data_IF_017052039152
#
_entry.id   IF_017052039152
#
_cell.length_a   1.000
_cell.length_b   1.000
_cell.length_c   1.000
_cell.angle_alpha   90.00
_cell.angle_beta   90.00
_cell.angle_gamma   90.00
#
_symmetry.space_group_name_H-M   'P 1'
#
loop_
_entity.id
_entity.type
_entity.pdbx_description
1 polymer ?
#
# COMPACT_ATOMS: atom_id res chain seq x y z
N UNK A 1 3.56 -13.55 -18.03
CA UNK A 1 4.33 -12.98 -16.15
C UNK A 1 4.73 -11.91 -16.51
N UNK A 2 4.24 -10.62 -16.13
CA UNK A 2 4.90 -9.68 -16.08
C UNK A 2 5.27 -9.05 -14.92
N UNK A 3 6.70 -8.00 -14.83
CA UNK A 3 7.31 -7.83 -13.52
C UNK A 3 7.31 -6.24 -13.25
N UNK A 4 6.98 -5.44 -12.98
CA UNK A 4 6.43 -4.31 -12.82
C UNK A 4 7.23 -3.34 -11.62
N UNK A 5 8.35 -2.91 -12.24
CA UNK A 5 8.72 -2.06 -11.05
C UNK A 5 8.19 -0.40 -10.82
N UNK A 6 7.28 0.20 -10.18
CA UNK A 6 7.34 1.69 -9.92
C UNK A 6 7.03 1.85 -8.39
N UNK A 7 7.13 3.60 -8.37
CA UNK A 7 6.96 3.71 -7.07
C UNK A 7 5.95 4.59 -6.60
N UNK A 8 5.12 4.70 -8.04
CA UNK A 8 3.36 4.87 -8.34
C UNK A 8 2.23 3.97 -7.61
N UNK A 9 1.80 4.06 -6.41
CA UNK A 9 0.75 3.73 -6.12
C UNK A 9 -0.69 3.51 -6.67
N UNK A 10 -0.71 4.47 -7.21
CA UNK A 10 -2.07 4.71 -8.36
C UNK A 10 -1.95 2.86 -8.99
N UNK A 11 -1.02 3.02 -9.95
CA UNK A 11 -0.74 2.07 -10.82
C UNK A 11 -0.53 0.63 -10.14
N UNK A 12 0.13 0.23 -8.89
CA UNK A 12 0.55 -0.90 -8.16
C UNK A 12 -0.84 -1.42 -7.83
N UNK A 13 -1.89 -0.59 -7.10
CA UNK A 13 -3.26 -0.88 -6.71
C UNK A 13 -4.20 -1.45 -8.28
N UNK A 14 -4.13 -0.82 -8.69
CA UNK A 14 -5.26 -0.56 -10.35
C UNK A 14 -4.66 -2.19 -10.97
N UNK A 15 -2.99 -2.69 -11.22
CA UNK A 15 -2.43 -3.60 -11.91
C UNK A 15 -1.99 -4.75 -11.64
N UNK A 16 -1.75 -4.75 -10.08
CA UNK A 16 -0.77 -5.71 -9.23
C UNK A 16 -1.45 -6.84 -8.74
N UNK A 17 -1.27 -7.82 -8.94
CA UNK A 17 -2.19 -8.66 -8.26
C UNK A 17 -1.04 -9.68 -6.97
N UNK A 18 0.19 -9.29 -7.36
CA UNK A 18 0.93 -9.04 -6.07
C UNK A 18 1.88 -8.26 -6.35
N UNK A 19 2.29 -7.58 -4.95
CA UNK A 19 3.48 -7.00 -4.83
C UNK A 19 4.51 -7.23 -3.61
N UNK A 20 5.28 -6.44 -4.20
CA UNK A 20 6.89 -7.06 -3.41
C UNK A 20 7.68 -5.66 -3.29
N UNK A 21 7.86 -5.65 -1.84
CA UNK A 21 8.40 -4.16 -1.08
C UNK A 21 9.51 -4.68 -0.97
N UNK A 22 10.69 -3.41 -1.44
CA UNK A 22 12.25 -3.60 -1.41
C UNK A 22 12.52 -2.20 -0.69
N UNK A 23 13.25 -2.78 0.21
CA UNK A 23 14.00 -1.38 1.23
C UNK A 23 15.21 -2.09 1.51
N UNK A 24 16.16 -0.83 1.82
CA UNK A 24 17.55 -1.38 2.08
C UNK A 24 18.22 -2.66 1.35
N UNK A 25 17.96 -3.09 0.17
CA UNK A 25 18.43 -4.14 -0.50
C UNK A 25 17.87 -5.60 -0.28
N UNK A 26 16.91 -5.15 0.66
CA UNK A 26 16.24 -6.51 1.30
C UNK A 26 14.64 -6.33 0.62
N UNK A 27 14.20 -7.65 0.50
CA UNK A 27 12.46 -7.79 0.45
C UNK A 27 12.05 -7.71 1.89
N UNK A 28 11.40 -6.98 1.97
CA UNK A 28 10.74 -6.85 3.20
C UNK A 28 9.31 -7.36 3.40
N UNK A 29 8.79 -7.28 2.22
CA UNK A 29 7.35 -7.97 2.24
C UNK A 29 7.03 -8.66 0.70
N UNK A 30 6.18 -9.26 0.63
CA UNK A 30 5.56 -10.12 -0.71
C UNK A 30 4.28 -10.70 -0.45
N UNK A 31 3.44 -10.13 -0.69
CA UNK A 31 1.64 -10.33 -0.81
C UNK A 31 0.78 -9.81 -1.93
N UNK A 32 -0.25 -10.50 -1.27
CA UNK A 32 -1.77 -9.41 -2.06
C UNK A 32 -1.69 -7.83 -1.62
N UNK A 33 -2.52 -6.89 -2.23
CA UNK A 33 -2.40 -5.18 -1.38
C UNK A 33 -2.59 -5.46 0.28
N UNK A 34 -3.99 -6.44 0.07
CA UNK A 34 -4.00 -6.39 1.80
C UNK A 34 -3.34 -6.73 2.81
N UNK A 35 -2.38 -7.95 2.41
CA UNK A 35 -1.51 -8.11 3.05
C UNK A 35 -0.25 -7.44 3.57
N UNK A 36 -0.06 -6.58 2.42
CA UNK A 36 1.10 -5.63 2.12
C UNK A 36 0.66 -4.55 3.33
N UNK A 37 -0.89 -4.08 3.48
CA UNK A 37 -1.43 -2.90 3.34
C UNK A 37 -1.47 -3.40 5.19
N UNK A 38 -1.67 -4.38 5.65
CA UNK A 38 -1.44 -5.29 7.05
C UNK A 38 -0.19 -5.22 7.71
N UNK A 39 1.08 -5.10 6.80
CA UNK A 39 2.55 -5.24 7.32
C UNK A 39 2.47 -4.11 8.33
N UNK A 40 3.54 -4.92 9.45
CA UNK A 40 3.60 -4.48 10.38
C UNK A 40 5.50 -3.27 10.15
N UNK A 41 5.88 -3.51 9.39
CA UNK A 41 7.12 -2.58 8.74
C UNK A 41 6.94 -1.24 8.56
N UNK A 42 7.59 -0.16 9.28
CA UNK A 42 7.43 0.85 9.55
C UNK A 42 7.70 1.75 8.35
N UNK A 43 8.54 0.79 7.28
CA UNK A 43 8.50 1.69 5.95
C UNK A 43 7.41 1.50 4.72
N UNK A 44 7.16 0.70 5.12
CA UNK A 44 5.55 0.19 4.46
C UNK A 44 4.05 0.42 4.46
N UNK A 45 4.35 0.74 6.33
CA UNK A 45 3.28 1.65 6.37
C UNK A 45 3.62 3.13 6.57
N UNK A 46 4.57 3.73 6.51
CA UNK A 46 4.44 5.35 5.74
C UNK A 46 4.68 5.49 4.33
N UNK A 47 4.56 4.42 3.37
CA UNK A 47 4.53 4.15 2.14
C UNK A 47 3.10 3.79 1.46
N UNK A 48 2.20 3.06 2.09
CA UNK A 48 0.71 2.74 1.89
C UNK A 48 0.09 3.68 2.89
N UNK A 49 -0.05 3.24 3.82
CA UNK A 49 -0.87 4.82 4.74
C UNK A 49 -0.78 6.08 5.13
N UNK A 50 0.71 6.55 4.20
CA UNK A 50 1.15 7.74 4.91
C UNK A 50 -0.31 8.83 3.86
N UNK A 51 -0.19 10.21 3.45
CA UNK A 51 -0.93 10.84 2.87
C UNK A 51 -1.36 10.59 1.81
N UNK A 52 0.06 9.97 0.23
CA UNK A 52 -0.09 9.97 -0.42
C UNK A 52 -1.03 8.50 -0.73
N UNK A 53 -0.08 7.51 0.03
CA UNK A 53 -1.03 6.20 0.01
C UNK A 53 -2.33 6.25 -0.13
N UNK A 54 -2.79 6.48 1.17
CA UNK A 54 -4.33 6.83 1.39
C UNK A 54 -5.10 7.63 0.58
N UNK A 55 -4.32 8.16 -0.45
CA UNK A 55 -4.99 8.66 -1.84
C UNK A 55 -5.37 7.32 -2.82
N UNK A 56 -4.41 6.89 -3.29
CA UNK A 56 -4.19 6.02 -3.93
C UNK A 56 -5.16 4.62 -3.56
N UNK A 57 -5.48 4.44 -2.27
CA UNK A 57 -5.83 3.29 -1.50
C UNK A 57 -7.58 3.39 -1.39
N UNK A 58 -7.98 4.89 -1.54
CA UNK A 58 -9.33 5.38 -1.55
C UNK A 58 -10.35 4.99 -1.65
N UNK A 59 -10.21 4.24 -3.13
CA UNK A 59 -10.90 3.33 -4.48
C UNK A 59 -10.91 1.82 -3.75
N UNK A 60 -10.13 1.65 -2.74
CA UNK A 60 -10.22 0.35 -1.87
C UNK A 60 -10.09 -0.01 -0.58
N UNK A 61 -10.20 1.24 0.13
CA UNK A 61 -9.99 1.27 1.13
C UNK A 61 -10.98 0.53 2.29
N UNK A 62 -12.18 0.60 2.01
CA UNK A 62 -13.58 -0.37 2.43
C UNK A 62 -12.95 -1.86 2.25
N UNK A 63 -12.69 -2.58 0.86
CA UNK A 63 -12.45 -3.82 0.45
C UNK A 63 -11.01 -4.34 1.14
N UNK A 64 -9.80 -3.26 1.56
CA UNK A 64 -8.74 -3.44 2.24
C UNK A 64 -9.31 -3.61 4.07
N UNK A 65 -10.49 -3.21 4.32
CA UNK A 65 -11.37 -3.85 5.69
C UNK A 65 -9.96 -2.38 6.59
N UNK A 66 -9.55 -1.22 6.08
CA UNK A 66 -8.81 -0.59 6.94
C UNK A 66 -9.76 0.50 7.14
N UNK A 67 -9.91 0.61 8.67
CA UNK A 67 -10.86 1.06 9.07
C UNK A 67 -11.27 2.54 8.58
N UNK A 68 -12.46 3.28 8.99
CA UNK A 68 -12.98 4.55 8.65
C UNK A 68 -12.18 5.84 9.49
N UNK A 69 -11.15 5.60 10.26
CA UNK A 69 -10.47 6.65 11.37
C UNK A 69 -9.32 6.88 10.75
N UNK A 70 -9.23 7.47 9.60
CA UNK A 70 -7.90 7.59 9.21
C UNK A 70 -8.28 9.58 8.20
N UNK A 71 -9.78 9.75 8.28
CA UNK A 71 -10.10 10.94 7.88
C UNK A 71 -10.61 12.10 8.42
N UNK A 72 -10.15 12.07 9.96
CA UNK A 72 -10.94 12.79 10.90
C UNK A 72 -9.68 13.86 11.61
N UNK A 73 -9.34 14.50 10.60
CA UNK A 73 -8.23 15.33 11.10
C UNK A 73 -7.82 16.61 9.50
N UNK A 74 -8.96 17.00 9.60
CA UNK A 74 -9.30 18.60 8.92
C UNK A 74 -10.00 19.86 9.94
N UNK A 75 -9.92 19.81 9.97
CA UNK A 75 -10.23 20.84 11.17
C UNK A 75 -8.68 22.09 11.43
#
# INVERSE_FOLDING_TARGET
TIVMVTHDLDTLVALSSRIAVLYEGRLVVVGTLREVVHSENPFVVNFFLGERGRRALEAVWDTLGLGKNASRGKT
#
